data_IF_077436188438
#
_entry.id   IF_077436188438
#
_cell.length_a   1.000
_cell.length_b   1.000
_cell.length_c   1.000
_cell.angle_alpha   90.00
_cell.angle_beta   90.00
_cell.angle_gamma   90.00
#
_symmetry.space_group_name_H-M   'P 1'
#
loop_
_entity.id
_entity.type
_entity.pdbx_description
1 polymer ?
#
# COMPACT_ATOMS: atom_id res chain seq x y z
N UNK A 1 -45.85 40.20 -16.33
CA UNK A 1 -45.67 38.88 -16.97
C UNK A 1 -46.64 37.64 -16.75
N UNK A 2 -47.46 37.47 -17.68
CA UNK A 2 -48.30 36.54 -17.92
C UNK A 2 -47.74 35.44 -18.03
N UNK A 3 -46.83 34.51 -17.48
CA UNK A 3 -46.71 33.20 -18.25
C UNK A 3 -47.63 32.53 -18.46
N UNK A 4 -47.52 31.74 -19.79
CA UNK A 4 -48.35 30.89 -20.93
C UNK A 4 -47.90 29.58 -20.36
N UNK A 5 -48.85 28.87 -19.75
CA UNK A 5 -48.63 27.53 -19.13
C UNK A 5 -47.88 26.89 -19.64
N UNK A 6 -48.10 26.61 -21.17
CA UNK A 6 -47.01 25.80 -22.40
C UNK A 6 -45.53 26.16 -22.05
N UNK A 7 -45.29 27.60 -21.75
CA UNK A 7 -44.30 27.57 -21.30
C UNK A 7 -43.65 27.30 -20.31
N UNK A 8 -44.52 27.36 -19.14
CA UNK A 8 -44.04 26.88 -17.84
C UNK A 8 -43.79 24.90 -17.82
N UNK A 9 -44.78 24.92 -18.58
CA UNK A 9 -44.67 22.79 -18.97
C UNK A 9 -42.94 22.73 -19.60
N UNK A 10 -42.67 23.61 -21.22
CA UNK A 10 -41.79 23.38 -21.78
C UNK A 10 -40.38 23.53 -20.69
N UNK A 11 -40.79 24.38 -19.67
CA UNK A 11 -39.37 24.70 -18.95
C UNK A 11 -39.11 23.67 -17.46
N UNK A 12 -39.77 22.89 -17.45
CA UNK A 12 -40.13 22.01 -16.52
C UNK A 12 -39.65 20.77 -17.26
N UNK A 13 -39.53 20.40 -18.52
CA UNK A 13 -39.05 18.92 -19.06
C UNK A 13 -37.76 19.56 -19.21
N UNK A 14 -37.45 20.41 -19.47
CA UNK A 14 -35.94 20.60 -19.92
C UNK A 14 -35.24 20.82 -18.61
N UNK A 15 -35.97 20.73 -17.76
CA UNK A 15 -34.79 21.27 -16.44
C UNK A 15 -34.75 19.66 -16.14
N UNK A 16 -35.88 18.94 -15.66
CA UNK A 16 -36.06 17.65 -15.50
C UNK A 16 -35.29 16.63 -16.66
N UNK A 17 -34.73 16.92 -18.00
CA UNK A 17 -34.10 15.88 -19.11
C UNK A 17 -32.77 16.30 -18.40
N UNK A 18 -32.46 17.87 -18.29
CA UNK A 18 -30.82 18.13 -18.08
C UNK A 18 -30.73 17.46 -16.77
N UNK A 19 -31.57 17.82 -15.86
CA UNK A 19 -31.39 16.84 -14.47
C UNK A 19 -31.01 15.14 -14.03
N UNK A 20 -31.38 14.70 -15.43
CA UNK A 20 -31.18 13.27 -15.91
C UNK A 20 -30.36 13.04 -16.28
N UNK A 21 -29.59 13.94 -17.39
CA UNK A 21 -28.74 13.94 -18.40
C UNK A 21 -27.84 13.76 -17.11
N UNK A 22 -27.33 14.87 -16.25
CA UNK A 22 -26.19 15.30 -15.40
C UNK A 22 -26.13 14.11 -14.42
N UNK A 23 -27.39 13.60 -13.89
CA UNK A 23 -27.28 12.43 -12.75
C UNK A 23 -27.02 11.02 -13.40
N UNK A 24 -27.26 10.44 -14.74
CA UNK A 24 -26.53 9.48 -15.30
C UNK A 24 -24.79 9.96 -15.84
N UNK A 25 -24.51 11.02 -16.18
CA UNK A 25 -23.45 11.05 -16.15
C UNK A 25 -22.29 11.14 -15.19
N UNK A 26 -22.97 11.93 -14.08
CA UNK A 26 -22.37 11.70 -12.14
C UNK A 26 -22.44 10.02 -12.06
N UNK A 27 -23.46 9.35 -12.38
CA UNK A 27 -23.92 8.10 -12.09
C UNK A 27 -22.45 7.24 -12.82
N UNK A 28 -22.67 7.57 -14.11
CA UNK A 28 -21.50 6.57 -14.93
C UNK A 28 -20.22 6.99 -14.87
N UNK A 29 -19.67 8.06 -14.73
CA UNK A 29 -18.48 8.40 -13.94
C UNK A 29 -18.34 8.30 -12.54
N UNK A 30 -19.05 7.96 -11.38
CA UNK A 30 -18.69 7.47 -10.65
C UNK A 30 -18.74 5.42 -10.43
N UNK A 31 -19.37 4.92 -11.71
CA UNK A 31 -19.47 3.69 -11.80
C UNK A 31 -18.04 3.40 -12.28
N UNK A 32 -17.52 3.65 -13.53
CA UNK A 32 -16.63 3.69 -14.33
C UNK A 32 -15.02 4.14 -13.72
N UNK A 33 -14.87 5.38 -12.54
CA UNK A 33 -13.70 5.65 -11.50
C UNK A 33 -14.37 5.52 -10.57
N UNK A 34 -14.45 4.44 -9.47
CA UNK A 34 -12.42 4.45 -9.05
C UNK A 34 -12.14 3.03 -8.37
N UNK A 35 -12.78 1.89 -8.59
CA UNK A 35 -12.42 0.60 -8.31
C UNK A 35 -11.24 0.50 -9.36
N UNK A 36 -10.78 0.58 -9.96
CA UNK A 36 -9.07 0.27 -10.66
C UNK A 36 -8.26 0.97 -9.93
N UNK A 37 -7.95 2.44 -9.57
CA UNK A 37 -7.25 3.46 -8.85
C UNK A 37 -6.87 2.77 -7.39
N UNK A 38 -8.12 2.91 -6.97
CA UNK A 38 -8.60 2.35 -5.35
C UNK A 38 -7.39 0.77 -5.07
N UNK A 39 -8.45 0.11 -6.09
CA UNK A 39 -8.01 -1.33 -6.20
C UNK A 39 -5.80 -1.84 -6.18
N UNK A 40 -6.02 -0.50 -7.12
CA UNK A 40 -4.32 -0.60 -8.03
C UNK A 40 -3.52 -0.27 -6.64
N UNK A 41 -4.00 1.17 -5.75
CA UNK A 41 -3.33 1.68 -4.67
C UNK A 41 -3.13 0.36 -3.54
N UNK A 42 -4.52 -0.65 -2.99
CA UNK A 42 -4.91 -1.44 -2.11
C UNK A 42 -3.49 -2.51 -2.39
N UNK A 43 -3.21 -2.81 -4.04
CA UNK A 43 -2.33 -4.21 -3.93
C UNK A 43 -1.14 -3.50 -4.30
N UNK A 44 -0.72 -2.28 -4.62
CA UNK A 44 0.93 -1.71 -4.28
C UNK A 44 1.19 -1.79 -2.63
N UNK A 45 0.03 -1.67 -1.75
CA UNK A 45 0.08 -1.59 -0.73
C UNK A 45 0.62 -2.88 0.44
N UNK A 46 -0.29 -4.36 -0.15
CA UNK A 46 -0.06 -4.89 0.23
C UNK A 46 1.24 -5.83 -0.55
N UNK A 47 1.64 -5.49 -1.51
CA UNK A 47 2.61 -5.97 -2.18
C UNK A 47 4.00 -5.64 -1.63
N UNK A 48 4.00 -4.36 -1.38
CA UNK A 48 4.94 -3.75 -0.50
C UNK A 48 5.06 -4.45 1.27
N UNK A 49 3.91 -4.30 1.34
CA UNK A 49 4.23 -5.41 2.56
C UNK A 49 4.59 -6.40 2.79
N UNK A 50 4.51 -6.92 1.24
CA UNK A 50 4.73 -8.78 1.54
C UNK A 50 6.39 -8.44 1.24
N UNK A 51 6.80 -7.69 0.16
CA UNK A 51 8.14 -7.30 -0.34
C UNK A 51 9.57 -7.31 0.78
N UNK A 52 8.85 -6.12 1.99
CA UNK A 52 9.16 -5.88 3.51
C UNK A 52 9.39 -7.31 4.53
N UNK A 53 8.30 -7.93 4.10
CA UNK A 53 8.42 -9.42 4.82
C UNK A 53 9.64 -10.27 4.43
N UNK A 54 9.73 -10.62 2.94
CA UNK A 54 10.35 -11.27 2.45
C UNK A 54 11.95 -10.82 2.31
N UNK A 55 12.04 -9.43 2.53
CA UNK A 55 13.54 -8.63 2.55
C UNK A 55 13.84 -9.24 4.13
N UNK A 56 13.28 -8.59 5.04
CA UNK A 56 13.21 -9.68 6.15
C UNK A 56 13.94 -10.53 6.80
N UNK A 57 12.60 -11.65 5.81
CA UNK A 57 13.36 -12.70 5.77
C UNK A 57 14.37 -13.32 5.37
N UNK A 58 14.96 -12.89 3.80
CA UNK A 58 16.36 -12.96 3.40
C UNK A 58 17.30 -12.18 3.82
N UNK A 59 17.43 -11.49 4.49
CA UNK A 59 18.53 -10.48 5.39
C UNK A 59 18.85 -11.68 6.63
N UNK A 60 17.02 -12.38 7.47
CA UNK A 60 17.81 -12.81 8.57
C UNK A 60 18.20 -14.20 8.29
N UNK A 61 18.39 -14.89 6.99
CA UNK A 61 18.81 -16.02 6.41
C UNK A 61 20.11 -15.59 5.79
N UNK A 62 20.13 -14.90 5.56
CA UNK A 62 21.55 -14.63 5.06
C UNK A 62 22.40 -13.90 6.55
N UNK A 63 22.26 -13.49 6.88
CA UNK A 63 23.06 -13.16 8.43
C UNK A 63 23.39 -14.43 9.30
N UNK A 64 22.04 -15.41 9.14
CA UNK A 64 22.40 -16.60 10.23
C UNK A 64 23.47 -17.45 9.38
N UNK A 65 23.47 -17.62 8.04
CA UNK A 65 25.11 -18.27 7.29
C UNK A 65 25.90 -17.78 7.05
N UNK A 66 25.95 -16.40 7.00
CA UNK A 66 27.46 -15.66 7.67
C UNK A 66 27.85 -15.85 9.39
N UNK A 67 27.13 -15.74 10.32
CA UNK A 67 27.30 -16.01 11.13
C UNK A 67 28.35 -17.26 11.24
N UNK A 68 29.58 -16.85 12.31
CA UNK A 68 30.21 -18.14 12.69
C UNK A 68 29.66 -18.82 13.57
N UNK A 69 30.05 -20.45 13.63
CA UNK A 69 29.51 -21.23 14.59
C UNK A 69 29.70 -20.32 16.24
N UNK A 70 28.85 -20.11 16.84
CA UNK A 70 28.63 -19.53 18.35
C UNK A 70 28.63 -18.37 18.25
N UNK A 71 28.72 -17.37 17.07
CA UNK A 71 28.31 -16.11 17.31
C UNK A 71 27.05 -15.63 16.88
N UNK A 72 26.70 -14.25 17.16
CA UNK A 72 25.09 -14.06 17.02
C UNK A 72 24.84 -13.45 15.60
N UNK A 73 23.77 -13.80 15.09
CA UNK A 73 23.64 -13.24 13.98
C UNK A 73 22.97 -11.60 14.03
N UNK A 74 23.86 -10.46 13.28
CA UNK A 74 23.22 -9.34 13.50
C UNK A 74 22.84 -8.79 12.45
N UNK A 75 21.69 -8.19 12.45
CA UNK A 75 20.23 -8.18 11.62
C UNK A 75 19.75 -6.33 11.75
N UNK A 76 19.84 -5.88 10.69
CA UNK A 76 19.78 -4.45 10.61
C UNK A 76 19.02 -4.25 9.96
N UNK A 77 18.27 -2.93 10.89
CA UNK A 77 16.98 -2.22 9.78
C UNK A 77 17.40 -2.15 8.31
N UNK A 78 18.67 -1.05 8.41
CA UNK A 78 19.37 -0.59 7.17
C UNK A 78 19.63 -1.97 6.07
N UNK A 79 20.00 -2.96 6.48
CA UNK A 79 20.29 -4.07 5.57
C UNK A 79 18.79 -4.51 5.42
N UNK A 80 17.94 -4.44 5.87
CA UNK A 80 16.18 -4.72 5.05
C UNK A 80 16.02 -3.55 4.37
N UNK A 81 15.96 -2.21 4.61
CA UNK A 81 16.02 -1.20 3.70
C UNK A 81 16.68 -1.46 2.58
N UNK A 82 17.93 -1.47 2.42
CA UNK A 82 18.87 -1.67 1.39
C UNK A 82 18.30 -2.76 0.31
N UNK A 83 17.99 -3.87 0.92
CA UNK A 83 17.83 -5.03 0.26
C UNK A 83 16.28 -5.04 -0.61
N UNK A 84 15.67 -4.39 0.06
CA UNK A 84 13.68 -3.78 -0.47
C UNK A 84 14.47 -3.07 -1.52
N UNK A 85 15.24 -2.12 -1.55
CA UNK A 85 15.58 -1.22 -2.51
C UNK A 85 16.21 -1.67 -3.81
N UNK A 86 17.43 -2.18 -3.13
CA UNK A 86 17.70 -3.27 -4.41
C UNK A 86 17.34 -4.48 -5.39
N UNK A 87 16.71 -4.98 -4.53
CA UNK A 87 15.93 -6.08 -4.62
C UNK A 87 14.80 -6.36 -5.37
N UNK A 88 13.68 -5.08 -5.03
CA UNK A 88 12.23 -4.81 -5.59
C UNK A 88 12.35 -3.69 -5.96
N UNK A 89 12.75 -2.90 -6.22
CA UNK A 89 13.46 -1.55 -7.09
C UNK A 89 12.32 -0.79 -6.23
N UNK A 90 12.28 -0.32 -4.91
CA UNK A 90 11.98 0.69 -4.49
C UNK A 90 12.62 1.73 -4.19
N UNK A 91 12.31 3.15 -4.57
CA UNK A 91 13.10 4.41 -4.84
C UNK A 91 13.35 4.92 -2.85
N UNK A 92 12.63 4.53 -2.40
CA UNK A 92 12.52 4.73 -0.60
C UNK A 92 12.01 4.19 -0.07
N UNK A 93 12.38 3.55 1.46
CA UNK A 93 11.38 2.83 2.42
C UNK A 93 11.72 3.34 3.56
N UNK A 94 10.60 3.74 4.05
CA UNK A 94 10.70 4.10 5.50
C UNK A 94 11.69 3.36 6.67
N UNK A 95 11.99 3.99 7.48
CA UNK A 95 12.95 3.15 8.24
C UNK A 95 11.91 2.22 9.60
N UNK A 96 10.90 2.86 9.51
CA UNK A 96 9.72 2.50 10.60
C UNK A 96 8.96 1.31 9.95
N UNK A 97 8.79 1.24 8.82
CA UNK A 97 8.32 0.34 7.94
C UNK A 97 9.30 -1.00 7.96
N UNK A 98 10.45 -0.54 7.73
CA UNK A 98 11.13 -1.98 7.74
C UNK A 98 11.72 -2.37 8.76
N UNK A 99 11.88 -1.40 10.25
CA UNK A 99 11.74 -1.53 11.28
C UNK A 99 10.25 -2.73 12.24
N UNK A 100 9.39 -2.31 11.32
CA UNK A 100 8.30 -3.00 11.71
C UNK A 100 8.16 -4.60 11.25
N UNK A 101 8.50 -4.27 9.69
CA UNK A 101 8.51 -5.45 9.03
C UNK A 101 9.95 -6.95 9.66
N UNK A 102 10.80 -6.14 10.20
CA UNK A 102 12.22 -6.63 11.14
C UNK A 102 11.30 -7.38 12.54
N UNK A 103 10.62 -6.66 12.86
CA UNK A 103 10.38 -7.26 14.35
C UNK A 103 9.16 -8.41 14.15
N UNK A 104 8.77 -8.05 13.29
CA UNK A 104 7.39 -9.04 12.94
C UNK A 104 8.16 -10.47 12.81
N UNK A 105 9.38 -10.35 11.96
CA UNK A 105 9.76 -11.84 11.53
C UNK A 105 10.87 -12.16 12.19
N UNK A 106 11.29 -11.57 12.85
CA UNK A 106 12.48 -11.74 14.29
C UNK A 106 11.63 -12.59 15.05
N UNK A 107 10.62 -11.79 15.69
CA UNK A 107 9.67 -12.52 16.74
C UNK A 107 9.33 -14.32 16.32
N UNK A 108 8.65 -14.11 15.02
CA UNK A 108 8.01 -15.41 14.48
C UNK A 108 9.10 -16.22 14.11
N UNK A 109 10.14 -15.88 13.55
CA UNK A 109 11.58 -16.89 12.83
C UNK A 109 12.22 -17.36 14.00
N UNK A 110 11.67 -17.19 15.37
CA UNK A 110 12.43 -17.40 16.39
C UNK A 110 14.12 -17.15 16.66
N UNK A 111 14.38 -15.79 15.62
CA UNK A 111 15.90 -15.39 15.80
C UNK A 111 16.20 -14.74 16.79
N UNK A 112 15.52 -14.78 18.15
CA UNK A 112 15.68 -13.85 19.86
C UNK A 112 16.79 -15.14 20.31
N UNK A 113 16.84 -15.98 20.14
CA UNK A 113 17.82 -16.94 20.57
C UNK A 113 19.41 -16.77 20.14
N UNK A 114 19.47 -16.50 18.56
CA UNK A 114 20.46 -16.72 17.97
C UNK A 114 21.35 -15.20 16.91
N UNK A 115 20.49 -14.20 17.42
CA UNK A 115 20.86 -13.05 16.36
C UNK A 115 19.88 -11.69 17.49
N UNK A 116 20.81 -10.72 16.96
CA UNK A 116 20.87 -9.13 17.53
C UNK A 116 20.24 -8.31 16.49
N UNK A 117 19.24 -7.27 16.76
CA UNK A 117 18.73 -6.45 16.46
C UNK A 117 18.74 -4.96 16.50
N UNK A 118 18.96 -3.89 15.75
CA UNK A 118 19.10 -2.81 16.18
C UNK A 118 17.20 -2.19 15.99
N UNK A 119 15.82 -3.19 15.62
CA UNK A 119 14.80 -2.93 15.13
C UNK A 119 13.95 -2.42 16.37
N UNK A 120 14.54 -2.56 17.34
CA UNK A 120 13.82 -1.76 18.73
C UNK A 120 14.84 -0.48 18.90
N UNK A 121 15.66 -0.05 18.79
CA UNK A 121 16.19 0.92 18.76
C UNK A 121 15.31 2.65 18.41
#
# INVERSE_FOLDING_TARGET
MRWDADAVVGVLVVLLGAGLMTAGVLWKGRAVRPFAASRARSVAQRDYARDLQRAADHVIAVARRSAGAGEPAIVTVEAVVRTTQERYGYAGVERRHAAAALRRRYEQGRCAVDCVTDAYG
#
